data_IF_314269914045
#
_entry.id   IF_314269914045
#
_cell.length_a   1.000
_cell.length_b   1.000
_cell.length_c   1.000
_cell.angle_alpha   90.00
_cell.angle_beta   90.00
_cell.angle_gamma   90.00
#
_symmetry.space_group_name_H-M   'P 1'
#
loop_
_entity.id
_entity.type
_entity.pdbx_description
1 polymer ?
#
# COMPACT_ATOMS: atom_id res chain seq x y z
N UNK A 1 6.47 10.99 -19.28
CA UNK A 1 5.09 10.51 -18.57
C UNK A 1 4.42 12.39 -18.56
N UNK A 2 3.11 12.36 -19.02
CA UNK A 2 2.88 13.50 -18.66
C UNK A 2 2.11 13.77 -17.53
N UNK A 3 2.18 14.75 -16.83
CA UNK A 3 2.01 15.22 -15.47
C UNK A 3 0.78 14.68 -14.59
N UNK A 4 -0.28 14.46 -16.20
CA UNK A 4 -1.49 13.74 -15.98
C UNK A 4 -1.41 12.40 -15.79
N UNK A 5 -0.76 11.40 -16.44
CA UNK A 5 -0.66 10.07 -16.27
C UNK A 5 -0.20 9.48 -15.18
N UNK A 6 1.12 10.27 -14.64
CA UNK A 6 1.82 10.13 -13.30
C UNK A 6 0.95 10.04 -12.39
N UNK A 7 -0.29 11.47 -12.30
CA UNK A 7 -1.01 11.53 -10.93
C UNK A 7 -2.34 10.70 -11.07
N UNK A 8 -2.81 10.41 -12.41
CA UNK A 8 -3.60 8.83 -12.59
C UNK A 8 -3.25 7.47 -11.87
N UNK A 9 -1.78 7.51 -12.44
CA UNK A 9 -0.94 6.05 -11.95
C UNK A 9 -0.88 6.33 -10.33
N UNK A 10 -0.87 7.54 -9.61
CA UNK A 10 -0.30 7.41 -8.39
C UNK A 10 -2.13 7.51 -7.44
N UNK A 11 -3.22 8.03 -8.31
CA UNK A 11 -4.05 7.43 -7.74
C UNK A 11 -4.60 6.20 -8.07
N UNK A 12 -4.30 5.03 -8.86
CA UNK A 12 -3.98 3.79 -9.36
C UNK A 12 -3.19 3.05 -7.98
N UNK A 13 -2.45 3.18 -7.67
CA UNK A 13 -1.12 2.80 -6.30
C UNK A 13 -2.35 2.66 -5.35
N UNK A 14 -2.65 4.35 -4.96
CA UNK A 14 -3.13 4.52 -3.80
C UNK A 14 -4.60 3.97 -3.59
N UNK A 15 -5.18 3.43 -4.60
CA UNK A 15 -6.39 2.99 -4.58
C UNK A 15 -5.89 0.47 -4.23
N UNK A 16 -5.05 0.35 -5.07
CA UNK A 16 -4.73 -0.55 -4.77
C UNK A 16 -3.93 -1.02 -3.62
N UNK A 17 -3.34 0.23 -3.07
CA UNK A 17 -3.49 -0.17 -1.19
C UNK A 17 -3.72 -0.37 0.03
N UNK A 18 -4.97 0.80 -0.78
CA UNK A 18 -6.55 0.67 0.12
C UNK A 18 -6.91 -0.57 0.66
N UNK A 19 -7.33 -1.20 -0.70
CA UNK A 19 -7.59 -2.47 -1.10
C UNK A 19 -6.48 -3.63 -0.05
N UNK A 20 -5.57 -3.70 -0.34
CA UNK A 20 -4.67 -4.34 0.37
C UNK A 20 -4.88 -4.44 1.51
N UNK A 21 -4.99 -2.90 2.61
CA UNK A 21 -5.37 -2.72 3.92
C UNK A 21 -6.26 -3.19 4.13
N UNK A 22 -7.90 -2.89 3.77
CA UNK A 22 -8.90 -3.16 3.81
C UNK A 22 -8.68 -4.85 4.22
N UNK A 23 -7.96 -5.48 2.91
CA UNK A 23 -8.49 -6.82 3.13
C UNK A 23 -7.32 -7.66 3.59
N UNK A 24 -6.16 -6.97 4.24
CA UNK A 24 -5.17 -8.12 5.22
C UNK A 24 -4.89 -9.12 6.12
N UNK A 25 -6.46 -8.15 7.47
CA UNK A 25 -6.77 -8.79 7.99
C UNK A 25 -8.19 -9.45 8.08
N UNK A 26 -8.58 -10.15 6.47
CA UNK A 26 -10.06 -10.63 6.33
C UNK A 26 -9.15 -12.10 6.34
N UNK A 27 -9.97 -13.26 5.50
CA UNK A 27 -9.78 -14.40 5.08
C UNK A 27 -9.71 -14.60 3.19
N UNK A 28 -9.33 -13.32 2.97
CA UNK A 28 -9.40 -13.09 1.25
C UNK A 28 -8.30 -14.07 0.44
N UNK A 29 -8.88 -15.30 -0.53
CA UNK A 29 -7.94 -16.04 -0.94
C UNK A 29 -6.83 -15.45 -1.60
N UNK A 30 -7.38 -13.89 -2.11
CA UNK A 30 -6.86 -13.01 -3.33
C UNK A 30 -6.00 -12.28 -3.15
N UNK A 31 -6.28 -11.92 -1.95
CA UNK A 31 -4.95 -10.94 -1.14
C UNK A 31 -3.25 -10.96 -1.63
N UNK A 32 -2.78 -12.26 -1.36
CA UNK A 32 -1.76 -12.43 -2.32
C UNK A 32 -1.07 -12.13 -3.33
N UNK A 33 -2.33 -12.27 -4.31
CA UNK A 33 -2.16 -11.88 -5.70
C UNK A 33 -2.13 -10.16 -5.92
N UNK A 34 -2.87 -9.38 -4.75
CA UNK A 34 -3.12 -8.20 -4.85
C UNK A 34 -1.52 -7.80 -4.31
N UNK A 35 -1.20 -8.12 -3.19
CA UNK A 35 -0.02 -7.26 -3.30
C UNK A 35 0.95 -8.15 -4.42
N UNK A 36 1.37 -9.06 -4.89
CA UNK A 36 2.59 -9.62 -5.81
C UNK A 36 1.91 -8.03 -6.83
N UNK A 37 0.92 -8.24 -7.64
CA UNK A 37 0.30 -6.97 -8.37
C UNK A 37 1.19 -5.59 -7.93
N UNK A 38 0.54 -5.45 -6.98
CA UNK A 38 1.33 -4.07 -5.86
C UNK A 38 2.54 -3.72 -6.09
N UNK A 39 3.36 -4.75 -5.68
CA UNK A 39 5.28 -4.50 -5.33
C UNK A 39 5.16 -4.96 -6.99
N UNK A 40 5.11 -5.37 -7.64
CA UNK A 40 5.41 -5.60 -9.03
C UNK A 40 5.24 -4.05 -10.02
N UNK A 41 4.12 -3.41 -9.80
CA UNK A 41 3.51 -1.67 -10.29
C UNK A 41 4.67 -0.76 -9.35
N UNK A 42 4.57 -0.67 -8.41
CA UNK A 42 5.42 -0.09 -7.77
C UNK A 42 6.86 -0.61 -7.77
N UNK A 43 7.71 -1.26 -7.85
CA UNK A 43 8.91 -1.67 -8.50
C UNK A 43 9.57 -1.23 -9.63
N UNK A 44 8.45 -1.55 -10.75
CA UNK A 44 8.70 -1.17 -12.20
C UNK A 44 8.39 0.30 -12.46
N UNK A 45 7.40 0.88 -11.81
CA UNK A 45 7.49 2.48 -11.97
C UNK A 45 8.38 3.07 -10.99
N UNK A 46 9.48 2.42 -10.40
CA UNK A 46 10.44 2.92 -9.60
C UNK A 46 10.12 4.15 -8.37
N UNK A 47 9.27 3.86 -7.62
CA UNK A 47 8.48 4.32 -7.04
C UNK A 47 9.35 4.55 -6.02
N UNK A 48 9.79 5.66 -5.34
CA UNK A 48 10.44 5.80 -3.92
C UNK A 48 9.47 4.86 -2.67
N UNK A 49 10.19 4.12 -1.93
CA UNK A 49 9.95 3.65 -0.52
C UNK A 49 9.23 4.78 0.13
N UNK A 50 10.40 6.61 0.03
CA UNK A 50 9.02 7.37 1.02
C UNK A 50 7.59 7.96 0.73
N UNK A 51 7.56 7.53 -0.69
CA UNK A 51 6.44 7.77 -1.26
C UNK A 51 5.01 6.64 -0.98
N UNK A 52 5.73 5.39 -0.84
CA UNK A 52 4.85 4.11 -0.08
C UNK A 52 4.16 4.53 1.17
N UNK A 53 5.06 4.97 1.87
CA UNK A 53 5.03 5.28 3.49
C UNK A 53 3.95 6.46 3.31
N UNK A 54 3.94 7.48 2.75
CA UNK A 54 3.39 8.87 2.29
C UNK A 54 1.85 8.06 1.91
N UNK A 55 1.58 7.74 1.27
CA UNK A 55 0.26 7.06 0.65
C UNK A 55 -0.43 6.06 1.76
N UNK A 56 0.73 5.15 2.75
CA UNK A 56 0.06 4.54 3.50
C UNK A 56 -0.40 5.66 4.93
N UNK A 57 0.48 6.35 5.26
CA UNK A 57 -0.26 7.95 5.92
C UNK A 57 -1.47 8.63 5.53
N UNK A 58 -1.40 8.32 4.21
CA UNK A 58 -2.76 9.71 3.98
C UNK A 58 -3.99 8.56 4.28
N UNK A 59 -3.97 7.41 4.08
CA UNK A 59 -4.80 6.49 3.89
C UNK A 59 -5.42 6.03 5.54
N UNK A 60 -4.00 6.18 6.36
CA UNK A 60 -4.74 5.80 7.79
C UNK A 60 -5.24 7.25 8.30
N UNK A 61 -4.33 8.15 7.96
CA UNK A 61 -5.19 9.42 8.12
C UNK A 61 -6.59 9.30 7.54
N UNK A 62 -7.72 9.54 6.40
CA UNK A 62 -8.48 9.26 5.76
C UNK A 62 -9.78 8.20 6.75
N UNK A 63 -8.97 6.67 6.90
CA UNK A 63 -9.80 5.50 8.01
C UNK A 63 -9.85 6.19 9.44
N UNK A 64 -9.08 7.28 9.61
CA UNK A 64 -9.09 7.64 11.28
C UNK A 64 -10.35 8.97 10.86
N UNK A 65 -10.21 9.83 9.89
CA UNK A 65 -11.50 10.76 9.93
C UNK A 65 -12.70 9.90 9.60
N UNK A 66 -12.96 8.86 8.99
CA UNK A 66 -14.05 7.99 8.75
C UNK A 66 -14.58 6.86 9.84
N UNK A 67 -13.62 6.96 10.86
CA UNK A 67 -14.22 6.19 12.13
C UNK A 67 -14.28 6.96 13.34
N UNK A 68 -13.94 8.11 12.99
CA UNK A 68 -14.35 9.57 13.99
C UNK A 68 -15.93 9.92 13.61
N UNK A 69 -15.98 10.03 12.42
CA UNK A 69 -17.10 10.00 12.08
C UNK A 69 -18.35 9.31 12.28
N UNK A 70 -18.30 8.27 12.11
CA UNK A 70 -18.52 6.88 12.62
C UNK A 70 -19.01 6.54 13.96
N UNK A 71 -18.44 7.36 14.89
CA UNK A 71 -18.32 7.11 16.43
C UNK A 71 -17.04 5.76 17.49
N UNK A 72 -16.10 5.43 15.82
CA UNK A 72 -15.71 4.29 16.60
C UNK A 72 -14.11 4.43 16.60
N UNK A 73 -13.25 3.54 17.60
CA UNK A 73 -12.60 3.76 17.90
C UNK A 73 -10.80 3.46 16.69
N UNK A 74 -10.00 4.20 16.61
CA UNK A 74 -8.68 4.25 15.39
C UNK A 74 -7.99 3.81 15.69
N UNK A 75 -8.12 2.87 17.08
CA UNK A 75 -6.67 2.03 17.60
C UNK A 75 -6.31 0.96 16.67
N UNK A 76 -7.50 0.12 16.10
CA UNK A 76 -7.12 -0.98 15.04
C UNK A 76 -6.23 -0.43 13.95
N UNK A 77 -6.02 0.84 13.63
CA UNK A 77 -5.32 1.49 12.36
C UNK A 77 -4.05 1.21 12.29
N UNK A 78 -3.55 0.88 14.01
CA UNK A 78 -1.69 0.85 14.51
C UNK A 78 -1.75 -0.67 13.67
N UNK A 79 -2.27 -1.41 13.50
CA UNK A 79 -2.44 -3.17 13.13
C UNK A 79 -2.21 -2.64 11.76
N UNK A 80 -2.69 -1.87 10.85
CA UNK A 80 -1.95 -1.52 9.47
C UNK A 80 -0.16 -1.15 9.46
N UNK A 81 0.21 -1.21 10.61
CA UNK A 81 1.97 -1.42 10.54
C UNK A 81 2.07 -2.08 10.16
N UNK A 82 1.88 -3.43 10.28
CA UNK A 82 2.29 -4.96 10.31
C UNK A 82 2.31 -4.89 8.52
N UNK A 83 0.59 -4.50 8.05
CA UNK A 83 0.58 -4.79 6.46
C UNK A 83 1.80 -3.37 5.85
N UNK A 84 1.76 -2.68 6.45
CA UNK A 84 3.26 -1.61 5.53
C UNK A 84 4.25 -2.52 5.86
N UNK A 85 4.46 -2.93 6.86
CA UNK A 85 6.21 -3.78 7.11
C UNK A 85 6.20 -4.94 6.37
N UNK A 86 4.96 -5.77 5.65
CA UNK A 86 4.95 -6.89 5.10
C UNK A 86 4.95 -6.48 3.34
N UNK A 87 4.44 -5.22 3.24
CA UNK A 87 5.03 -4.65 1.50
C UNK A 87 5.71 -3.88 1.36
N UNK A 88 6.88 -3.45 2.51
CA UNK A 88 7.95 -3.29 2.13
C UNK A 88 9.47 -4.79 2.24
N UNK A 89 8.79 -5.19 2.91
CA UNK A 89 9.74 -6.41 3.31
C UNK A 89 9.72 -7.47 1.55
N UNK A 90 8.35 -7.57 0.87
CA UNK A 90 8.20 -8.09 -0.23
C UNK A 90 8.99 -7.33 -1.51
N UNK A 91 8.82 -6.48 -1.31
CA UNK A 91 9.51 -5.28 -2.17
C UNK A 91 11.33 -4.85 -1.57
N UNK A 92 11.58 -5.10 -1.28
CA UNK A 92 13.01 -5.47 -0.74
C UNK A 92 13.76 -6.48 -1.08
N UNK A 93 13.00 -7.86 -0.96
CA UNK A 93 13.07 -9.04 -1.59
C UNK A 93 13.25 -9.00 -2.95
N UNK A 94 12.45 -8.41 -3.50
CA UNK A 94 12.15 -8.14 -5.22
C UNK A 94 13.60 -7.22 -5.81
N UNK A 95 13.62 -6.20 -4.91
CA UNK A 95 14.76 -5.25 -5.28
C UNK A 95 16.14 -6.32 -5.14
N UNK A 96 16.31 -6.86 -3.58
CA UNK A 96 17.35 -7.99 -3.77
C UNK A 96 17.27 -9.15 -4.72
N UNK A 97 16.75 -9.59 -5.45
CA UNK A 97 16.11 -10.37 -6.40
C UNK A 97 16.70 -10.23 -7.87
N UNK A 98 16.53 -8.75 -8.29
CA UNK A 98 16.70 -8.19 -9.37
C UNK A 98 18.77 -7.52 -9.84
N UNK A 99 19.01 -7.58 -8.14
CA UNK A 99 20.57 -7.16 -8.79
C UNK A 99 21.15 -8.40 -9.24
N UNK A 100 21.94 -8.67 -10.76
CA UNK A 100 23.17 -9.39 -11.01
C UNK A 100 23.53 -10.13 -10.18
N UNK A 101 23.96 -11.01 -9.76
CA UNK A 101 24.93 -12.13 -8.87
C UNK A 101 26.51 -11.76 -9.47
#
# INVERSE_FOLDING_TARGET
MIKADHQAFLQQIKSDYREILINYFTTDKNLQEKIDKFINAVFCANIPVPQIIEIHMELIDEFSKQLKLEGRSDETLLDYRLTLIDILAHLCELYRRSLPK
#
